data_IF_789601963205
#
_entry.id   IF_789601963205
#
_cell.length_a   1.000
_cell.length_b   1.000
_cell.length_c   1.000
_cell.angle_alpha   90.00
_cell.angle_beta   90.00
_cell.angle_gamma   90.00
#
_symmetry.space_group_name_H-M   'P 1'
#
loop_
_entity.id
_entity.type
_entity.pdbx_description
1 polymer ?
#
# COMPACT_ATOMS: atom_id res chain seq x y z
N UNK A 1 -14.68 -14.42 11.97
CA UNK A 1 -13.95 -13.99 10.43
C UNK A 1 -14.62 -14.71 9.20
N UNK A 2 -15.83 -14.15 8.97
CA UNK A 2 -16.19 -14.31 7.55
C UNK A 2 -15.84 -15.54 6.78
N UNK A 3 -16.16 -16.91 6.10
CA UNK A 3 -15.42 -17.86 5.19
C UNK A 3 -14.96 -17.11 4.10
N UNK A 4 -15.54 -16.39 3.34
CA UNK A 4 -15.19 -15.47 2.43
C UNK A 4 -13.74 -14.48 2.74
N UNK A 5 -13.84 -14.07 3.77
CA UNK A 5 -12.21 -13.22 4.01
C UNK A 5 -10.91 -14.49 4.45
N UNK A 6 -11.43 -15.21 4.94
CA UNK A 6 -10.45 -16.72 4.95
C UNK A 6 -10.04 -16.52 3.95
N UNK A 7 -10.57 -17.44 3.06
CA UNK A 7 -10.41 -17.34 1.28
C UNK A 7 -9.40 -16.51 0.36
N UNK A 8 -9.90 -15.37 1.01
CA UNK A 8 -9.18 -13.98 0.41
C UNK A 8 -8.00 -13.39 0.84
N UNK A 9 -7.71 -13.62 2.36
CA UNK A 9 -6.77 -13.94 3.07
C UNK A 9 -5.33 -14.97 2.24
N UNK A 10 -5.84 -16.12 2.11
CA UNK A 10 -5.12 -17.08 1.82
C UNK A 10 -4.51 -17.15 0.19
N UNK A 11 -5.37 -16.45 -0.71
CA UNK A 11 -5.39 -16.48 -1.88
C UNK A 11 -4.23 -15.25 -2.22
N UNK A 12 -4.58 -14.08 -1.23
CA UNK A 12 -3.51 -12.92 -1.43
C UNK A 12 -2.02 -13.22 -0.64
N UNK A 13 -1.87 -13.77 0.14
CA UNK A 13 -0.48 -14.89 1.10
C UNK A 13 0.61 -14.99 0.48
N UNK A 14 0.29 -15.72 -0.71
CA UNK A 14 1.28 -16.68 -1.86
C UNK A 14 2.63 -14.92 -2.39
N UNK A 15 0.80 -13.99 -2.96
CA UNK A 15 1.93 -12.39 -3.66
C UNK A 15 2.49 -11.80 -2.66
N UNK A 16 2.02 -11.69 -1.54
CA UNK A 16 2.58 -10.87 -0.35
C UNK A 16 4.15 -11.22 -0.28
N UNK A 17 4.49 -12.84 0.10
CA UNK A 17 5.41 -13.21 1.17
C UNK A 17 6.35 -13.43 -0.89
N UNK A 18 5.71 -13.72 -1.71
CA UNK A 18 6.64 -13.48 -3.43
C UNK A 18 6.97 -11.87 -3.56
N UNK A 19 6.29 -11.08 -2.95
CA UNK A 19 6.89 -9.38 -3.70
C UNK A 19 7.53 -9.50 -2.40
N UNK A 20 7.10 -9.90 -0.98
CA UNK A 20 8.44 -9.47 0.39
C UNK A 20 9.78 -9.59 0.41
N UNK A 21 9.34 -11.16 -0.66
CA UNK A 21 10.99 -11.56 -0.56
C UNK A 21 12.01 -11.12 -1.57
N UNK A 22 11.57 -9.83 -2.75
CA UNK A 22 12.24 -9.37 -3.97
C UNK A 22 12.89 -8.13 -3.09
N UNK A 23 12.18 -7.78 -1.54
CA UNK A 23 12.19 -6.53 -1.16
C UNK A 23 13.68 -6.36 0.06
N UNK A 24 14.37 -5.70 0.05
CA UNK A 24 15.33 -5.29 1.50
C UNK A 24 14.75 -4.94 2.18
N UNK A 25 14.76 -5.82 3.87
CA UNK A 25 14.14 -5.52 5.43
C UNK A 25 14.12 -3.86 5.38
N UNK A 26 14.84 -3.09 4.63
CA UNK A 26 14.44 -1.15 4.86
C UNK A 26 12.87 -1.21 3.65
N UNK A 27 13.23 -1.61 2.39
CA UNK A 27 12.10 -1.21 1.54
C UNK A 27 10.88 -1.81 2.16
N UNK A 28 10.93 -3.37 2.82
CA UNK A 28 9.88 -4.21 3.55
C UNK A 28 9.16 -3.04 4.67
N UNK A 29 9.70 -2.49 5.45
CA UNK A 29 9.08 -1.67 6.20
C UNK A 29 8.96 -0.03 5.46
N UNK A 30 8.97 0.18 4.79
CA UNK A 30 8.75 1.50 3.48
C UNK A 30 7.55 0.66 3.10
N UNK A 31 7.39 -0.13 2.89
CA UNK A 31 6.21 -0.89 1.96
C UNK A 31 4.98 -0.98 2.95
N UNK A 32 5.00 -1.43 4.15
CA UNK A 32 4.40 -1.30 5.04
C UNK A 32 3.40 -0.42 5.58
N UNK A 33 4.21 1.20 5.81
CA UNK A 33 4.21 2.47 6.13
C UNK A 33 3.28 2.81 4.35
N UNK A 34 4.01 2.24 3.53
CA UNK A 34 3.08 2.55 2.12
C UNK A 34 1.11 2.05 2.00
N UNK A 35 1.47 1.03 2.54
CA UNK A 35 0.21 0.24 3.35
C UNK A 35 -0.47 0.81 4.01
N UNK A 36 -0.27 1.05 5.19
CA UNK A 36 -1.35 1.85 5.93
C UNK A 36 -1.61 2.84 5.59
N UNK A 37 -0.86 3.49 4.96
CA UNK A 37 -1.53 5.13 4.42
C UNK A 37 -2.11 4.92 3.52
N UNK A 38 -1.90 4.39 2.65
CA UNK A 38 -3.01 3.57 1.47
C UNK A 38 -4.20 3.26 1.97
N UNK A 39 -4.44 2.27 2.70
CA UNK A 39 -5.39 1.57 3.52
C UNK A 39 -6.41 3.09 4.05
N UNK A 40 -5.60 4.04 4.73
CA UNK A 40 -6.39 4.94 5.44
C UNK A 40 -6.67 6.22 4.58
N UNK A 41 -6.34 6.69 3.83
CA UNK A 41 -6.49 7.64 3.08
C UNK A 41 -7.48 7.43 1.65
N UNK A 42 -7.25 5.98 1.14
CA UNK A 42 -7.93 5.99 0.48
C UNK A 42 -10.08 6.21 -0.22
N UNK A 43 -10.29 6.14 1.08
CA UNK A 43 -12.03 6.76 1.25
C UNK A 43 -12.14 7.90 1.28
N UNK A 44 -10.99 8.90 2.02
CA UNK A 44 -10.79 10.27 2.22
C UNK A 44 -10.40 10.68 0.16
N UNK A 45 -9.63 10.34 -0.40
CA UNK A 45 -9.18 10.92 -1.52
C UNK A 45 -10.62 10.38 -2.66
N UNK A 46 -11.31 9.12 -2.68
CA UNK A 46 -12.39 9.04 -3.54
C UNK A 46 -13.66 10.56 -2.98
N UNK A 47 -13.49 10.93 -1.71
CA UNK A 47 -14.46 11.85 -1.69
C UNK A 47 -14.05 13.23 -1.97
N UNK A 48 -12.39 13.33 -1.64
CA UNK A 48 -12.24 14.52 -2.00
C UNK A 48 -11.51 14.99 -3.09
N UNK A 49 -11.38 14.41 -4.11
CA UNK A 49 -10.51 14.26 -5.42
C UNK A 49 -9.50 14.56 -5.34
N UNK A 50 -8.56 14.54 -4.46
CA UNK A 50 -7.07 14.81 -3.93
C UNK A 50 -6.17 14.14 -4.10
N UNK A 51 -5.55 14.15 -5.32
CA UNK A 51 -4.74 13.14 -6.04
C UNK A 51 -2.88 13.28 -5.10
N UNK A 52 -2.86 14.43 -4.26
CA UNK A 52 -1.77 14.49 -3.56
C UNK A 52 -2.01 13.79 -2.42
N UNK A 53 -2.84 13.36 -1.71
CA UNK A 53 -3.69 13.22 -0.36
C UNK A 53 -2.60 11.69 0.17
N UNK A 54 -2.14 10.99 -0.77
CA UNK A 54 -1.23 10.01 -0.86
C UNK A 54 -0.15 10.59 -0.13
N UNK A 55 0.61 10.87 -0.65
CA UNK A 55 1.82 11.30 -0.88
C UNK A 55 1.94 12.29 0.55
N UNK A 56 1.32 13.45 0.55
CA UNK A 56 0.96 14.40 1.86
C UNK A 56 0.95 13.51 3.03
N UNK A 57 0.10 12.50 3.35
CA UNK A 57 0.11 11.44 3.94
C UNK A 57 1.05 10.47 4.83
N UNK A 58 2.39 10.27 2.80
CA UNK A 58 3.19 9.65 3.23
C UNK A 58 4.41 10.62 3.80
N UNK A 59 4.60 11.86 3.44
CA UNK A 59 5.47 12.62 4.19
C UNK A 59 5.26 13.06 5.71
N UNK A 60 4.26 13.20 5.90
CA UNK A 60 3.45 13.51 7.75
C UNK A 60 4.04 12.47 8.29
N UNK A 61 3.78 10.71 7.75
CA UNK A 61 3.77 10.10 8.70
C UNK A 61 5.82 9.88 8.73
N UNK A 62 6.55 9.72 8.16
CA UNK A 62 8.07 9.96 8.06
C UNK A 62 8.41 11.21 9.47
N UNK A 63 7.96 12.63 8.85
CA UNK A 63 8.10 13.39 10.00
C UNK A 63 7.02 13.25 11.39
N UNK A 64 6.22 12.43 11.74
CA UNK A 64 6.19 11.85 12.86
C UNK A 64 6.91 10.71 13.52
N UNK A 65 7.07 9.61 12.49
CA UNK A 65 8.60 8.90 13.00
C UNK A 65 9.83 9.51 13.02
N UNK A 66 10.41 10.42 12.81
CA UNK A 66 10.94 11.48 12.92
C UNK A 66 11.02 11.81 14.73
N UNK A 67 10.12 12.03 14.79
CA UNK A 67 9.71 13.07 16.27
C UNK A 67 9.38 11.91 16.95
N UNK A 68 9.14 10.91 16.84
CA UNK A 68 8.91 9.52 17.82
C UNK A 68 10.00 8.58 18.37
N UNK A 69 11.31 9.33 17.89
CA UNK A 69 12.61 8.75 18.10
C UNK A 69 12.52 7.49 17.38
N UNK A 70 11.79 6.70 16.35
CA UNK A 70 11.87 5.51 15.73
C UNK A 70 13.29 4.87 15.07
N UNK A 71 13.51 3.83 15.49
CA UNK A 71 15.03 3.30 14.84
C UNK A 71 14.92 3.06 13.59
N UNK A 72 13.76 3.49 12.46
CA UNK A 72 14.06 3.67 11.35
C UNK A 72 13.52 4.50 10.89
N UNK A 73 14.06 4.90 9.84
CA UNK A 73 13.67 6.46 9.21
C UNK A 73 13.81 7.06 7.69
N UNK A 74 13.07 6.25 7.00
CA UNK A 74 12.89 6.58 5.62
C UNK A 74 13.26 8.16 5.05
N UNK A 75 14.23 8.27 4.19
CA UNK A 75 14.28 9.16 3.60
C UNK A 75 13.03 9.17 2.72
N UNK A 76 12.37 10.96 1.56
CA UNK A 76 11.59 10.52 0.71
C UNK A 76 12.16 9.93 -0.32
N UNK A 77 13.37 10.34 -0.67
CA UNK A 77 14.28 9.27 -1.97
C UNK A 77 14.05 7.77 -1.53
N UNK A 78 14.05 7.54 -0.80
CA UNK A 78 14.05 5.86 -0.16
C UNK A 78 12.07 5.48 -0.52
N UNK A 79 11.70 6.21 -0.11
CA UNK A 79 10.18 6.32 -0.34
C UNK A 79 9.63 5.94 -1.59
N UNK A 80 10.17 6.75 -2.34
CA UNK A 80 10.14 6.75 -4.04
C UNK A 80 11.23 5.85 -5.04
N UNK A 81 12.45 5.45 -4.94
CA UNK A 81 12.86 4.52 -5.00
C UNK A 81 12.15 2.81 -4.85
N UNK A 82 11.83 2.73 -3.51
CA UNK A 82 10.92 1.58 -2.61
C UNK A 82 9.21 1.89 -3.81
N UNK A 83 8.85 2.34 -4.10
CA UNK A 83 7.85 2.23 -4.63
C UNK A 83 7.94 2.53 -6.43
N UNK A 84 8.91 3.03 -6.77
CA UNK A 84 9.58 2.42 -8.00
C UNK A 84 9.94 0.52 -7.77
N UNK A 85 10.39 0.60 -7.12
CA UNK A 85 10.62 -1.22 -6.52
C UNK A 85 9.68 -1.74 -6.53
N UNK A 86 8.33 -1.60 -5.95
CA UNK A 86 7.77 -2.48 -5.98
C UNK A 86 6.91 -2.42 -7.06
N UNK A 87 6.93 -1.31 -7.95
CA UNK A 87 6.36 -0.92 -8.92
C UNK A 87 6.79 -2.35 -10.02
N UNK A 88 8.08 -2.36 -10.08
CA UNK A 88 8.61 -3.21 -11.07
C UNK A 88 8.73 -4.66 -11.27
N UNK A 89 8.43 -4.67 -9.83
CA UNK A 89 8.12 -6.06 -9.18
C UNK A 89 6.49 -6.75 -9.29
N UNK A 90 6.04 -5.64 -9.79
CA UNK A 90 4.28 -6.01 -10.11
C UNK A 90 3.38 -6.07 -8.66
N UNK A 91 4.00 -4.90 -7.62
CA UNK A 91 3.32 -5.61 -6.28
C UNK A 91 2.64 -4.55 -6.22
N UNK A 92 2.98 -3.17 -6.53
CA UNK A 92 1.98 -1.88 -6.17
C UNK A 92 2.53 -0.47 -7.29
N UNK A 93 1.35 -0.57 -8.28
CA UNK A 93 1.15 0.92 -8.79
C UNK A 93 0.19 2.32 -8.25
N UNK A 94 0.73 3.08 -8.40
CA UNK A 94 -0.36 4.51 -8.32
C UNK A 94 -1.18 4.14 -9.80
N UNK A 95 -2.87 4.38 -9.46
CA UNK A 95 -3.74 5.06 -10.09
C UNK A 95 -3.88 5.75 -10.77
N UNK A 96 -4.35 6.82 -11.64
CA UNK A 96 -4.69 7.89 -12.03
C UNK A 96 -5.16 9.20 -10.70
N UNK A 97 -5.36 8.40 -10.05
CA UNK A 97 -5.86 9.57 -8.67
C UNK A 97 -4.65 9.24 -7.47
N UNK A 98 -3.51 8.88 -8.00
CA UNK A 98 -2.36 8.91 -7.25
C UNK A 98 -2.49 8.13 -6.09
N UNK A 99 -3.43 7.07 -6.19
CA UNK A 99 -3.63 5.94 -5.01
C UNK A 99 -3.07 4.96 -5.49
N UNK A 100 -2.52 4.13 -3.91
CA UNK A 100 -1.60 2.42 -4.73
C UNK A 100 -2.51 1.81 -5.47
N UNK A 101 -2.71 0.79 -5.92
CA UNK A 101 -2.70 -0.21 -6.49
C UNK A 101 -2.09 -1.58 -6.17
N UNK A 102 -2.52 -2.59 -5.30
CA UNK A 102 -1.57 -3.12 -4.92
C UNK A 102 -2.04 -4.57 -5.54
N UNK A 103 -1.04 -5.70 -5.95
CA UNK A 103 -0.48 -6.95 -6.59
C UNK A 103 -0.92 -6.59 -7.94
N UNK A 104 -0.99 -5.54 -8.99
CA UNK A 104 -1.29 -5.22 -9.75
C UNK A 104 -0.89 -6.14 -11.03
N UNK A 105 0.63 -6.57 -10.95
CA UNK A 105 1.34 -7.28 -12.27
C UNK A 105 0.85 -8.58 -11.98
N UNK A 106 0.28 -9.10 -10.73
CA UNK A 106 -0.73 -10.30 -10.41
C UNK A 106 -2.05 -10.61 -10.82
N UNK A 107 -2.49 -9.55 -11.71
CA UNK A 107 -3.98 -9.86 -12.25
C UNK A 107 -3.53 -9.07 -13.52
N UNK A 108 -3.45 -9.71 -15.00
CA UNK A 108 -3.74 -9.36 -15.57
C UNK A 108 -5.28 -9.30 -16.06
N UNK A 109 -6.01 -7.91 -16.16
CA UNK A 109 -6.70 -7.62 -16.52
C UNK A 109 -7.76 -7.68 -15.01
N UNK A 110 -8.43 -6.71 -13.89
CA UNK A 110 -9.57 -5.76 -13.99
C UNK A 110 -9.24 -4.80 -12.92
N UNK A 111 -9.64 -4.04 -12.89
CA UNK A 111 -10.18 -2.97 -11.65
C UNK A 111 -11.37 -3.45 -10.75
N UNK A 112 -11.53 -4.78 -10.69
CA UNK A 112 -12.85 -5.17 -9.79
C UNK A 112 -12.09 -6.18 -8.33
N UNK A 113 -11.10 -6.13 -7.98
CA UNK A 113 -10.13 -6.80 -6.37
C UNK A 113 -10.16 -5.36 -5.45
N UNK A 114 -10.51 -4.26 -5.85
CA UNK A 114 -10.39 -3.38 -5.55
C UNK A 114 -11.74 -3.34 -4.23
N UNK A 115 -12.43 -3.92 -4.81
CA UNK A 115 -14.09 -4.50 -3.96
C UNK A 115 -13.54 -5.37 -3.01
N UNK A 116 -12.45 -6.24 -3.09
CA UNK A 116 -11.89 -6.78 -1.48
C UNK A 116 -11.37 -5.83 -0.45
N UNK A 117 -10.78 -5.12 -0.88
CA UNK A 117 -10.64 -3.60 -0.05
C UNK A 117 -12.10 -2.64 0.72
N UNK A 118 -13.25 -3.09 0.21
CA UNK A 118 -14.40 -2.03 0.23
C UNK A 118 -14.90 -3.47 1.41
N UNK A 119 -14.33 -4.17 1.18
CA UNK A 119 -14.52 -5.09 2.70
C UNK A 119 -14.21 -4.94 4.06
N UNK A 120 -13.11 -4.26 3.99
CA UNK A 120 -12.50 -3.29 5.21
C UNK A 120 -13.24 -2.27 5.55
N UNK A 121 -14.05 -1.73 4.87
CA UNK A 121 -15.29 -0.70 5.33
C UNK A 121 -17.06 -1.64 5.93
N UNK A 122 -16.82 -2.74 5.99
CA UNK A 122 -18.50 -3.65 6.43
C UNK A 122 -17.89 -4.62 7.41
N UNK A 123 -16.34 -4.15 8.42
CA UNK A 123 -16.26 -5.10 9.37
C UNK A 123 -16.11 -3.55 10.31
N UNK A 124 -16.86 -2.72 10.85
CA UNK A 124 -16.99 -1.54 11.36
C UNK A 124 -18.72 -1.98 11.75
#
# INVERSE_FOLDING_TARGET
MNQTMKLIIQKAKPFYYQAMSQLTPEQQIISRILFEIGASVREQAIVEINKNLFMDNVKYAIKKMKHNRSTFKPSLNQVKKTMKRLEQIGYMKLDEDGLPLWFYGFYGFCTATIILCMMIKAAI
#
